data_IF_127289972390
#
_entry.id   IF_127289972390
#
_cell.length_a   1.000
_cell.length_b   1.000
_cell.length_c   1.000
_cell.angle_alpha   90.00
_cell.angle_beta   90.00
_cell.angle_gamma   90.00
#
_symmetry.space_group_name_H-M   'P 1'
#
loop_
_entity.id
_entity.type
_entity.pdbx_description
1 polymer ?
#
# COMPACT_ATOMS: atom_id res chain seq x y z
N UNK A 1 -0.07 -4.93 0.75
CA UNK A 1 -0.04 -5.95 1.86
C UNK A 1 1.06 -7.16 1.14
N UNK A 2 0.91 -7.03 -0.27
CA UNK A 2 1.86 -7.83 -1.31
C UNK A 2 3.78 -7.67 -0.70
N UNK A 3 3.95 -6.59 -0.15
CA UNK A 3 5.28 -6.45 0.16
C UNK A 3 5.32 -6.55 1.70
N UNK A 4 4.41 -6.25 1.83
CA UNK A 4 4.86 -6.40 3.60
C UNK A 4 5.47 -8.20 3.91
N UNK A 5 4.25 -9.21 3.37
CA UNK A 5 4.65 -10.57 3.37
C UNK A 5 5.84 -10.37 2.48
N UNK A 6 6.48 -10.28 1.99
CA UNK A 6 7.68 -10.01 1.17
C UNK A 6 8.65 -10.03 2.67
N UNK A 7 8.87 -8.94 3.01
CA UNK A 7 9.68 -8.85 4.24
C UNK A 7 9.60 -9.82 4.92
N UNK A 8 8.24 -10.01 5.68
CA UNK A 8 8.13 -11.31 6.83
C UNK A 8 8.43 -12.30 6.24
N UNK A 9 8.63 -12.63 4.67
CA UNK A 9 9.00 -14.29 4.63
C UNK A 9 10.66 -13.99 4.39
N UNK A 10 11.11 -12.91 3.85
CA UNK A 10 12.81 -12.92 4.30
C UNK A 10 13.02 -13.03 5.40
N UNK A 11 12.60 -13.03 6.61
CA UNK A 11 12.67 -12.90 7.75
C UNK A 11 12.39 -14.55 8.69
N UNK A 12 11.51 -14.78 8.24
CA UNK A 12 11.00 -16.18 8.54
C UNK A 12 11.74 -17.30 7.93
N UNK A 13 11.91 -17.34 6.68
CA UNK A 13 12.20 -18.14 6.23
C UNK A 13 13.29 -17.86 4.86
N UNK A 14 14.91 -17.36 5.10
CA UNK A 14 15.66 -16.79 5.07
C UNK A 14 16.67 -17.70 3.64
N UNK A 15 16.19 -18.70 3.92
CA UNK A 15 17.15 -20.08 2.86
C UNK A 15 16.33 -20.41 2.00
N UNK A 16 14.64 -20.09 2.28
CA UNK A 16 13.73 -20.76 1.37
C UNK A 16 13.16 -20.08 -0.29
N UNK A 17 14.17 -18.78 -0.82
CA UNK A 17 14.11 -18.01 -1.83
C UNK A 17 15.45 -17.64 -2.18
N UNK A 18 15.84 -16.96 -3.06
CA UNK A 18 16.84 -17.17 -4.00
C UNK A 18 17.15 -15.64 -4.01
N UNK A 19 15.77 -14.45 -4.01
CA UNK A 19 16.01 -13.07 -3.79
C UNK A 19 14.99 -12.65 -3.40
N UNK A 20 14.23 -11.24 -3.15
CA UNK A 20 13.17 -10.72 -2.51
C UNK A 20 12.72 -9.32 -2.96
N UNK A 21 11.73 -9.09 -3.52
CA UNK A 21 11.32 -7.60 -4.34
C UNK A 21 10.24 -7.08 -3.56
N UNK A 22 10.57 -6.35 -2.82
CA UNK A 22 9.45 -5.26 -2.19
C UNK A 22 8.78 -4.53 -2.82
N UNK A 23 7.78 -3.45 -3.65
CA UNK A 23 7.63 -2.89 -3.94
C UNK A 23 6.36 -1.83 -3.14
N UNK A 24 6.57 -0.49 -3.05
CA UNK A 24 5.68 -0.10 -2.27
C UNK A 24 5.49 -0.07 -1.37
N UNK A 25 6.38 -0.57 -0.42
CA UNK A 25 6.09 -0.96 1.31
C UNK A 25 7.58 -0.95 1.56
N UNK A 26 7.44 -0.04 3.42
CA UNK A 26 8.05 -0.23 4.29
C UNK A 26 8.12 -0.79 5.51
N UNK A 27 9.53 -1.13 5.52
CA UNK A 27 10.28 -2.44 6.56
C UNK A 27 10.01 -2.23 7.86
N UNK A 28 8.98 -1.45 8.39
CA UNK A 28 8.64 -1.07 9.53
C UNK A 28 7.13 -0.99 9.86
N UNK A 29 6.86 -0.94 11.57
CA UNK A 29 5.40 -0.86 12.09
C UNK A 29 4.82 0.50 11.45
N UNK A 30 3.00 -0.35 11.14
CA UNK A 30 2.38 0.83 10.68
C UNK A 30 1.95 1.64 11.45
N UNK A 31 2.59 3.08 11.55
CA UNK A 31 2.03 4.04 12.63
C UNK A 31 2.24 5.22 11.59
N UNK A 32 1.76 6.52 12.23
CA UNK A 32 1.60 7.77 11.50
C UNK A 32 0.60 8.34 10.62
N UNK A 33 0.51 8.37 9.66
CA UNK A 33 -0.51 8.84 8.47
C UNK A 33 -1.08 8.06 8.24
N UNK A 34 -0.51 6.61 8.11
CA UNK A 34 -0.68 5.39 7.60
C UNK A 34 -2.00 4.63 8.88
N UNK A 35 -1.33 4.84 10.04
CA UNK A 35 -2.29 3.94 11.09
C UNK A 35 -3.41 5.28 11.29
N UNK A 36 -3.25 6.46 11.22
CA UNK A 36 -4.35 7.41 11.39
C UNK A 36 -5.74 6.84 10.06
N UNK A 37 -5.24 6.87 9.02
CA UNK A 37 -5.95 6.07 7.70
C UNK A 37 -6.58 5.43 7.84
N UNK A 38 -6.17 4.38 8.42
CA UNK A 38 -6.54 2.68 8.57
C UNK A 38 -7.45 2.70 9.50
N UNK A 39 -7.18 4.35 11.10
CA UNK A 39 -8.34 3.99 12.08
C UNK A 39 -9.53 4.41 11.98
N UNK A 40 -9.20 6.02 10.79
CA UNK A 40 -10.31 6.35 10.48
C UNK A 40 -11.66 5.46 8.92
N UNK A 41 -10.88 4.61 8.57
CA UNK A 41 -11.75 3.70 8.10
C UNK A 41 -11.98 2.63 8.72
N UNK A 42 -11.76 2.67 9.67
CA UNK A 42 -11.99 1.23 10.30
C UNK A 42 -12.93 1.80 11.63
N UNK A 43 -13.06 3.23 11.93
CA UNK A 43 -13.89 4.00 12.74
C UNK A 43 -15.42 3.73 11.82
N UNK A 44 -15.47 5.02 10.54
CA UNK A 44 -16.55 4.63 9.50
C UNK A 44 -17.13 3.66 9.62
N UNK A 45 -16.71 2.08 9.27
CA UNK A 45 -16.89 1.01 9.04
C UNK A 45 -18.06 0.18 10.54
N UNK A 46 -17.32 0.40 11.62
CA UNK A 46 -17.20 -0.14 13.03
C UNK A 46 -18.68 1.19 13.43
N UNK A 47 -18.64 2.43 13.51
CA UNK A 47 -19.93 3.71 13.46
C UNK A 47 -21.11 3.39 12.55
N UNK A 48 -21.38 2.32 11.37
CA UNK A 48 -21.87 2.30 10.48
C UNK A 48 -23.31 2.15 10.90
N UNK A 49 -24.66 2.66 11.05
CA UNK A 49 -25.37 1.48 12.19
C UNK A 49 -25.78 0.48 11.86
N UNK A 50 -25.59 0.08 10.40
CA UNK A 50 -26.05 -1.10 9.85
C UNK A 50 -24.94 -2.18 9.92
N UNK A 51 -24.01 -1.66 10.96
CA UNK A 51 -22.28 -2.66 10.97
C UNK A 51 -23.29 -3.96 11.95
N UNK A 52 -23.36 -3.79 13.00
CA UNK A 52 -24.21 -4.37 13.82
C UNK A 52 -23.18 -5.36 14.51
N UNK A 53 -21.83 -5.07 14.90
CA UNK A 53 -20.76 -5.66 14.92
C UNK A 53 -20.35 -7.03 13.87
N UNK A 54 -20.48 -6.71 12.95
CA UNK A 54 -20.36 -7.75 11.66
C UNK A 54 -20.75 -8.46 11.42
N UNK A 55 -22.33 -8.17 12.41
CA UNK A 55 -23.98 -9.34 11.86
C UNK A 55 -24.55 -8.88 11.32
N UNK A 56 -24.05 -8.35 9.99
CA UNK A 56 -25.11 -7.81 9.05
C UNK A 56 -25.81 -8.96 8.54
N UNK A 57 -26.90 -8.71 7.54
CA UNK A 57 -27.42 -9.55 6.90
C UNK A 57 -26.82 -8.98 5.13
N UNK A 58 -26.75 -10.21 4.02
CA UNK A 58 -25.81 -9.28 2.93
C UNK A 58 -27.37 -8.71 2.11
N UNK A 59 -28.25 -8.76 2.20
CA UNK A 59 -29.68 -8.19 1.97
C UNK A 59 -29.69 -6.25 2.59
N UNK A 60 -28.57 -6.14 3.58
CA UNK A 60 -28.94 -4.83 4.50
C UNK A 60 -27.67 -4.46 4.86
N UNK A 61 -26.49 -4.59 4.00
CA UNK A 61 -24.75 -4.22 4.56
C UNK A 61 -24.91 -2.68 4.89
N UNK A 62 -24.05 -2.68 5.49
CA UNK A 62 -23.38 -1.32 6.32
C UNK A 62 -22.76 -0.60 4.42
N UNK A 63 -23.12 0.66 4.74
CA UNK A 63 -22.74 1.62 3.49
C UNK A 63 -22.34 3.18 3.45
N UNK A 64 -22.70 2.94 4.61
CA UNK A 64 -22.33 4.62 5.26
C UNK A 64 -21.22 4.68 5.15
N UNK A 65 -19.96 4.01 5.30
CA UNK A 65 -18.77 3.99 5.62
C UNK A 65 -17.88 4.21 4.11
N UNK A 66 -18.62 3.97 3.00
CA UNK A 66 -18.17 4.23 1.50
C UNK A 66 -18.16 5.61 1.71
N UNK A 67 -18.80 6.40 1.69
CA UNK A 67 -18.59 7.96 1.88
C UNK A 67 -16.97 8.55 2.44
N UNK A 68 -17.12 7.96 3.73
CA UNK A 68 -15.15 8.38 3.87
C UNK A 68 -13.89 7.52 3.69
N UNK A 69 -14.59 5.81 3.38
CA UNK A 69 -13.42 4.92 3.93
C UNK A 69 -12.91 5.44 1.95
N UNK A 70 -13.88 5.37 0.81
CA UNK A 70 -13.24 5.19 -0.54
C UNK A 70 -12.50 6.51 -0.85
N UNK A 71 -13.27 7.76 -0.99
CA UNK A 71 -12.83 8.95 -1.35
C UNK A 71 -11.39 9.27 -0.24
N UNK A 72 -10.98 8.68 0.98
CA UNK A 72 -9.90 9.25 1.62
C UNK A 72 -8.84 7.80 0.93
N UNK A 73 -9.44 6.90 0.27
CA UNK A 73 -8.50 5.93 0.03
C UNK A 73 -8.07 6.37 -1.12
N UNK A 74 -8.69 7.10 -2.08
CA UNK A 74 -8.15 7.67 -3.46
C UNK A 74 -7.19 8.69 -3.05
N UNK A 75 -7.77 9.44 -1.87
CA UNK A 75 -6.48 10.56 -1.62
C UNK A 75 -4.98 9.77 -1.32
N UNK A 76 -5.30 8.75 -0.41
CA UNK A 76 -4.03 8.42 0.73
C UNK A 76 -3.37 7.22 -0.46
N UNK A 77 -4.16 6.67 -1.76
CA UNK A 77 -3.08 5.73 -2.66
C UNK A 77 -2.64 6.22 -3.66
N UNK A 78 -3.63 7.79 -4.10
CA UNK A 78 -3.01 8.50 -5.65
C UNK A 78 -2.13 9.63 -5.26
N UNK A 79 -1.94 10.07 -6.39
CA UNK A 79 -0.64 11.37 -6.42
C UNK A 79 -1.71 12.58 -6.50
N UNK A 80 -1.09 13.70 -6.17
CA UNK A 80 -1.52 15.11 -6.37
C UNK A 80 -2.02 15.53 -7.82
N UNK A 81 -0.45 15.05 -8.35
CA UNK A 81 -0.90 15.64 -9.86
C UNK A 81 -1.69 14.91 -10.60
N UNK A 82 -1.84 13.52 -10.42
CA UNK A 82 -3.07 12.41 -10.97
C UNK A 82 -4.48 13.28 -10.59
N UNK A 83 -4.86 13.31 -9.32
CA UNK A 83 -5.91 13.81 -8.52
C UNK A 83 -6.17 14.90 -9.23
N UNK A 84 -4.79 16.02 -9.54
CA UNK A 84 -5.44 17.32 -10.14
C UNK A 84 -5.79 17.12 -11.47
N UNK A 85 -5.43 16.25 -12.13
CA UNK A 85 -5.59 16.26 -13.67
C UNK A 85 -6.98 15.44 -13.81
N UNK A 86 -7.33 14.55 -13.17
CA UNK A 86 -8.61 14.19 -12.64
C UNK A 86 -9.94 14.95 -12.63
N UNK A 87 -9.77 15.78 -11.13
CA UNK A 87 -10.34 16.85 -11.02
C UNK A 87 -9.63 18.08 -10.86
N UNK A 88 -9.84 18.76 -12.16
CA UNK A 88 -9.15 20.02 -12.65
C UNK A 88 -9.84 21.41 -11.86
N UNK A 89 -11.20 21.08 -11.58
CA UNK A 89 -11.60 22.17 -11.07
C UNK A 89 -12.27 21.76 -9.89
N UNK A 90 -13.06 23.08 -8.95
CA UNK A 90 -14.40 22.72 -7.83
C UNK A 90 -15.21 22.00 -8.16
N UNK A 91 -16.06 21.87 -9.44
CA UNK A 91 -17.05 20.81 -9.63
C UNK A 91 -16.57 19.36 -9.41
N UNK A 92 -15.43 19.56 -10.76
CA UNK A 92 -14.99 17.93 -10.92
C UNK A 92 -14.44 17.69 -10.05
N UNK A 93 -13.44 18.05 -9.01
CA UNK A 93 -13.81 17.63 -7.46
C UNK A 93 -14.70 16.78 -7.01
N UNK A 94 -15.81 17.87 -6.86
CA UNK A 94 -17.14 17.60 -6.09
C UNK A 94 -17.90 16.18 -6.48
N UNK A 95 -17.43 16.38 -8.01
CA UNK A 95 -18.46 14.87 -8.82
C UNK A 95 -17.14 13.75 -9.05
N UNK A 96 -16.25 13.95 -8.73
CA UNK A 96 -15.10 12.38 -8.33
C UNK A 96 -15.15 11.96 -6.79
N UNK A 97 -15.79 12.84 -6.15
CA UNK A 97 -16.30 12.30 -4.86
C UNK A 97 -17.31 11.33 -4.95
N UNK A 98 -18.38 11.61 -5.07
CA UNK A 98 -19.93 10.96 -6.23
C UNK A 98 -19.26 9.50 -6.77
N UNK A 99 -18.29 9.75 -7.82
CA UNK A 99 -18.08 8.80 -8.28
C UNK A 99 -17.28 7.47 -8.10
N UNK A 100 -16.41 8.18 -7.05
CA UNK A 100 -15.68 7.06 -5.97
C UNK A 100 -17.06 6.46 -5.05
N UNK A 101 -17.71 7.38 -4.31
CA UNK A 101 -18.64 6.86 -3.72
C UNK A 101 -19.79 6.08 -4.70
N UNK A 102 -19.64 6.31 -5.54
CA UNK A 102 -20.66 4.80 -5.94
C UNK A 102 -19.96 3.64 -7.03
N UNK A 103 -18.39 3.80 -6.81
CA UNK A 103 -17.55 2.95 -7.31
C UNK A 103 -17.11 2.00 -6.05
N UNK A 104 -17.76 2.37 -4.67
CA UNK A 104 -17.16 1.52 -3.22
C UNK A 104 -18.82 0.81 -2.73
N UNK A 105 -19.59 1.37 -3.59
CA UNK A 105 -21.02 0.30 -3.51
C UNK A 105 -20.85 -1.45 -3.78
N UNK A 106 -20.01 -1.76 -4.48
CA UNK A 106 -19.48 -3.14 -5.16
C UNK A 106 -18.19 -3.86 -3.96
N UNK A 107 -17.90 -2.84 -2.68
CA UNK A 107 -17.39 -3.80 -1.39
C UNK A 107 -17.68 -4.10 -0.34
N UNK A 108 -17.84 -4.89 -0.09
CA UNK A 108 -18.61 -5.57 1.42
C UNK A 108 -17.46 -4.75 2.66
N UNK A 109 -18.46 -4.38 3.78
CA UNK A 109 -17.63 -4.02 4.48
C UNK A 109 -16.05 -4.41 5.60
N UNK A 110 -16.92 -5.89 5.99
CA UNK A 110 -15.65 -6.71 6.64
C UNK A 110 -15.03 -7.43 5.50
N UNK A 111 -14.43 -7.06 4.23
CA UNK A 111 -13.51 -7.74 3.16
C UNK A 111 -12.72 -6.44 3.46
N UNK A 112 -13.15 -5.20 3.38
CA UNK A 112 -12.61 -4.00 3.63
C UNK A 112 -11.64 -3.99 4.92
N UNK A 113 -12.78 -4.09 6.11
CA UNK A 113 -12.22 -4.01 7.42
C UNK A 113 -11.00 -5.24 7.53
N UNK A 114 -11.01 -6.18 7.26
CA UNK A 114 -9.69 -7.29 7.33
C UNK A 114 -8.54 -7.08 6.46
N UNK A 115 -8.87 -6.63 5.27
CA UNK A 115 -8.00 -6.00 4.73
C UNK A 115 -6.91 -4.97 5.25
N UNK A 116 -7.61 -4.39 6.19
CA UNK A 116 -6.85 -3.52 6.62
C UNK A 116 -5.89 -3.66 8.09
N UNK A 117 -7.03 -4.60 8.98
CA UNK A 117 -6.63 -4.84 10.10
C UNK A 117 -5.42 -6.29 10.10
N UNK A 118 -5.58 -7.03 9.10
CA UNK A 118 -4.75 -8.57 9.04
C UNK A 118 -3.58 -7.50 8.70
N UNK A 119 -2.84 -6.42 9.22
CA UNK A 119 -1.37 -6.00 8.99
C UNK A 119 -1.25 -5.64 10.01
N UNK A 120 -2.05 -5.50 11.64
CA UNK A 120 -1.91 -5.15 12.63
C UNK A 120 -0.53 -5.55 13.45
N UNK A 121 -0.02 -6.26 13.41
CA UNK A 121 1.18 -6.76 14.04
C UNK A 121 2.40 -6.78 13.03
N UNK A 122 2.15 -6.16 11.93
CA UNK A 122 3.16 -5.79 11.01
C UNK A 122 4.28 -5.16 11.38
N UNK A 123 4.92 -5.89 11.62
CA UNK A 123 6.92 -4.49 11.85
C UNK A 123 8.24 -5.93 11.88
N UNK A 124 8.27 -5.54 10.69
CA UNK A 124 9.76 -6.71 10.27
C UNK A 124 11.25 -5.26 10.83
N UNK A 125 10.91 -4.30 11.32
CA UNK A 125 12.52 -3.59 11.75
C UNK A 125 13.08 -4.09 12.67
N UNK A 126 12.84 -4.86 13.47
CA UNK A 126 13.85 -5.40 14.37
C UNK A 126 14.62 -6.71 14.02
N UNK A 127 14.10 -7.39 12.76
CA UNK A 127 14.26 -8.57 12.20
C UNK A 127 15.41 -8.46 10.99
N UNK A 128 15.36 -7.13 10.19
CA UNK A 128 15.70 -6.91 8.90
C UNK A 128 17.21 -7.47 8.91
N UNK A 129 18.09 -7.43 9.86
CA UNK A 129 19.27 -8.07 9.69
C UNK A 129 19.51 -9.66 9.22
N UNK A 130 17.85 -9.86 9.59
CA UNK A 130 18.20 -11.89 9.60
C UNK A 130 18.17 -12.02 8.08
N UNK A 131 17.35 -11.16 7.04
CA UNK A 131 17.30 -11.14 5.50
C UNK A 131 18.70 -10.81 5.32
N UNK A 132 19.07 -12.20 4.72
CA UNK A 132 20.71 -12.52 3.54
C UNK A 132 20.25 -12.68 2.53
N UNK A 133 19.07 -12.61 2.43
CA UNK A 133 19.39 -12.75 0.22
C UNK A 133 19.47 -11.75 -0.48
N UNK A 134 19.37 -11.55 -1.64
CA UNK A 134 19.52 -10.12 -2.26
C UNK A 134 18.57 -9.61 -2.27
N UNK A 135 18.11 -8.31 -1.75
CA UNK A 135 16.54 -7.63 -1.23
C UNK A 135 16.43 -6.60 -2.25
N UNK A 136 15.84 -6.23 -3.39
CA UNK A 136 15.25 -5.36 -4.20
C UNK A 136 14.11 -4.79 -3.10
N UNK A 137 14.33 -3.07 -3.24
CA UNK A 137 13.22 -2.49 -2.47
C UNK A 137 13.04 -1.59 -3.60
N UNK A 138 11.64 -1.41 -4.09
CA UNK A 138 10.99 -0.37 -5.45
C UNK A 138 9.67 0.87 -4.41
N UNK A 139 10.37 1.81 -4.75
CA UNK A 139 9.70 2.64 -3.36
C UNK A 139 9.36 4.30 -4.64
N UNK A 140 8.22 4.82 -4.17
CA UNK A 140 7.74 5.97 -5.14
C UNK A 140 8.01 7.44 -4.20
N UNK A 141 8.34 8.20 -4.68
CA UNK A 141 8.74 9.23 -4.08
C UNK A 141 7.54 10.42 -3.95
N UNK A 142 6.17 10.12 -4.65
CA UNK A 142 5.22 10.68 -4.02
C UNK A 142 3.90 9.72 -3.31
N UNK A 143 4.77 8.51 -2.58
CA UNK A 143 4.08 7.40 -1.67
C UNK A 143 3.57 7.74 -0.74
N UNK A 144 2.18 8.47 -0.52
CA UNK A 144 1.46 9.18 0.98
C UNK A 144 1.27 7.89 2.17
N UNK A 145 1.02 6.11 1.36
CA UNK A 145 0.61 5.56 1.97
C UNK A 145 2.31 4.73 2.85
N UNK A 146 3.27 4.66 1.74
CA UNK A 146 4.57 4.25 2.08
C UNK A 146 5.38 5.40 2.01
N UNK A 147 5.47 6.25 2.42
CA UNK A 147 6.84 7.98 2.02
C UNK A 147 7.55 7.49 2.68
N UNK A 148 8.70 8.03 1.06
CA UNK A 148 10.07 7.38 1.41
C UNK A 148 10.85 8.14 2.86
N UNK A 149 10.31 8.93 3.98
CA UNK A 149 11.29 8.99 4.71
C UNK A 149 11.38 8.19 6.00
N UNK A 150 10.20 7.16 5.76
CA UNK A 150 10.04 5.97 6.80
C UNK A 150 10.33 4.85 6.23
N UNK A 151 11.58 4.68 4.91
CA UNK A 151 11.93 3.46 4.52
C UNK A 151 13.52 3.63 5.10
N UNK A 152 14.12 3.23 6.14
CA UNK A 152 15.22 2.40 6.62
C UNK A 152 15.46 1.36 6.56
N UNK A 153 16.79 1.10 5.87
CA UNK A 153 17.26 -0.22 5.18
C UNK A 153 18.44 -0.27 6.26
N UNK A 154 19.05 -1.58 6.72
CA UNK A 154 20.29 -1.64 7.35
C UNK A 154 21.49 -1.69 6.16
N UNK A 155 22.42 -1.22 6.57
CA UNK A 155 23.94 -0.84 5.77
C UNK A 155 23.78 -1.99 5.54
N UNK A 156 23.87 -2.74 5.01
CA UNK A 156 24.26 -3.99 4.29
C UNK A 156 23.68 -4.44 2.72
N UNK A 157 24.99 -5.28 2.16
CA UNK A 157 25.23 -5.02 0.70
C UNK A 157 24.08 -5.23 0.13
N UNK A 158 23.07 -6.44 0.98
CA UNK A 158 21.83 -7.32 -0.02
C UNK A 158 21.13 -6.78 0.04
N UNK A 159 21.12 -4.67 0.26
CA UNK A 159 19.90 -4.27 -0.24
C UNK A 159 20.24 -3.28 -1.39
N UNK A 160 19.32 -3.54 -2.10
CA UNK A 160 19.21 -2.37 -3.66
C UNK A 160 18.03 -1.76 -3.05
N UNK A 161 18.45 -0.28 -3.05
CA UNK A 161 17.42 0.50 -2.76
C UNK A 161 17.04 1.05 -4.06
N UNK A 162 15.71 1.65 -4.74
CA UNK A 162 15.32 2.20 -6.08
C UNK A 162 14.37 2.92 -5.64
N UNK A 163 14.48 4.35 -5.57
CA UNK A 163 13.48 5.18 -5.58
C UNK A 163 13.20 6.26 -7.05
N UNK A 164 11.87 5.66 -7.46
CA UNK A 164 10.99 6.48 -8.22
C UNK A 164 10.64 7.63 -8.29
N UNK A 165 11.31 9.23 -8.83
CA UNK A 165 10.97 10.33 -8.06
C UNK A 165 9.56 10.16 -9.03
N UNK A 166 9.19 11.48 -8.13
CA UNK A 166 7.85 11.82 -8.38
C UNK A 166 7.50 12.75 -10.45
N UNK A 167 6.67 12.65 -11.16
CA UNK A 167 6.57 12.72 -11.95
C UNK A 167 5.11 12.50 -12.87
N UNK A 168 4.70 13.05 -14.28
CA UNK A 168 3.65 12.90 -14.75
C UNK A 168 3.56 11.23 -14.99
N UNK A 169 4.14 10.18 -14.37
CA UNK A 169 3.93 9.07 -15.06
C UNK A 169 3.99 8.24 -13.63
N UNK A 170 3.85 9.18 -12.61
CA UNK A 170 3.62 8.29 -11.77
C UNK A 170 2.38 8.48 -11.09
N UNK A 171 2.22 7.44 -10.22
CA UNK A 171 0.75 7.34 -9.27
C UNK A 171 0.47 7.16 -7.92
N UNK A 172 1.36 8.06 -6.84
CA UNK A 172 1.40 8.05 -5.64
C UNK A 172 1.84 6.61 -5.55
N UNK A 173 1.12 5.89 -4.41
CA UNK A 173 0.76 4.48 -4.21
C UNK A 173 0.20 3.47 -5.28
N UNK A 174 -0.12 4.40 -6.07
CA UNK A 174 -0.66 3.52 -7.22
C UNK A 174 0.30 3.27 -8.39
N UNK A 175 1.34 3.58 -8.06
CA UNK A 175 2.44 3.42 -9.48
C UNK A 175 2.92 1.84 -9.28
N UNK A 176 2.70 1.04 -8.31
CA UNK A 176 3.11 -0.15 -8.39
C UNK A 176 2.28 -1.49 -9.39
N UNK A 177 0.95 -0.48 -9.37
CA UNK A 177 0.45 -0.90 -10.90
C UNK A 177 0.69 -0.48 -12.08
N UNK A 178 1.48 0.34 -12.56
CA UNK A 178 1.90 0.69 -13.77
C UNK A 178 3.61 0.04 -13.93
N UNK A 179 3.71 -1.00 -14.10
CA UNK A 179 4.66 -1.71 -14.41
C UNK A 179 5.90 -1.25 -15.36
N UNK A 180 5.24 -0.47 -16.27
CA UNK A 180 6.35 0.40 -17.37
C UNK A 180 7.44 1.45 -16.63
N UNK A 181 6.81 1.96 -15.22
CA UNK A 181 7.56 2.63 -14.56
C UNK A 181 8.84 1.90 -14.10
N UNK A 182 8.88 0.85 -13.25
CA UNK A 182 9.38 0.34 -12.73
C UNK A 182 10.11 -1.20 -12.87
N UNK A 183 10.05 -1.53 -13.86
CA UNK A 183 10.04 -2.94 -14.52
C UNK A 183 11.66 -2.71 -15.11
N UNK A 184 12.07 -2.12 -15.57
CA UNK A 184 13.54 -1.38 -16.17
C UNK A 184 14.42 -2.08 -14.53
N UNK A 185 13.90 -1.21 -13.64
CA UNK A 185 14.73 -1.36 -11.94
C UNK A 185 14.87 -2.86 -11.64
N UNK A 186 13.68 -3.84 -11.67
CA UNK A 186 13.08 -5.38 -11.83
C UNK A 186 14.44 -6.05 -12.54
N UNK A 187 14.36 -5.48 -13.57
CA UNK A 187 14.93 -6.27 -14.78
C UNK A 187 16.64 -6.51 -14.71
N UNK A 188 17.31 -5.71 -14.11
CA UNK A 188 18.44 -4.74 -14.10
C UNK A 188 18.66 -5.93 -12.21
N UNK A 189 18.36 -5.92 -11.90
CA UNK A 189 18.06 -6.40 -10.59
C UNK A 189 18.07 -7.88 -10.81
N UNK A 190 17.31 -8.53 -11.01
CA UNK A 190 17.53 -9.80 -11.61
C UNK A 190 18.71 -10.41 -12.42
N UNK A 191 19.19 -9.32 -13.08
CA UNK A 191 20.24 -9.87 -14.55
C UNK A 191 21.86 -9.86 -13.44
N UNK A 192 21.82 -9.34 -12.33
CA UNK A 192 22.84 -9.25 -11.54
C UNK A 192 23.06 -10.66 -10.54
N UNK A 193 21.58 -11.15 -10.08
CA UNK A 193 21.67 -12.58 -9.45
C UNK A 193 22.55 -13.62 -10.29
N UNK A 194 23.19 -14.77 -9.51
CA UNK A 194 23.88 -15.60 -9.49
C UNK A 194 23.53 -16.60 -10.68
N UNK A 195 23.62 -17.13 -11.76
CA UNK A 195 22.84 -18.19 -12.22
C UNK A 195 22.15 -19.42 -11.21
N UNK A 196 21.60 -19.98 -11.43
CA UNK A 196 20.84 -21.12 -11.03
C UNK A 196 21.67 -22.04 -10.76
N UNK A 197 22.04 -22.44 -9.49
CA UNK A 197 22.94 -23.79 -9.41
C UNK A 197 22.43 -24.50 -9.49
#
# INVERSE_FOLDING_TARGET
MGGMQTWLWGEMFPNDMDCLVAIASTPAAISGRNMIWRAMISQAIRSDPAWKNGDYSKDSPPKNWIKTAIPLSAIMTGSAEQLQKQAPTRQTAVDLVDTLEASGQAYDAKDFLYAFESSADYDPAPKLNEITKPMLTINFANDLTNPPELLHLPAASNYIEVMIPSGSATYGHMTLAHPAVWASALGSFLQRLPPER
#
